data_IF_915892525019
#
_entry.id   IF_915892525019
#
_cell.length_a   1.000
_cell.length_b   1.000
_cell.length_c   1.000
_cell.angle_alpha   90.00
_cell.angle_beta   90.00
_cell.angle_gamma   90.00
#
_symmetry.space_group_name_H-M   'P 1'
#
loop_
_entity.id
_entity.type
_entity.pdbx_description
1 polymer ?
#
# COMPACT_ATOMS: atom_id res chain seq x y z
N UNK A 1 52.39 -4.41 -51.87
CA UNK A 1 50.93 -4.04 -51.09
C UNK A 1 52.01 -3.36 -50.24
N UNK A 2 51.36 -2.29 -49.46
CA UNK A 2 52.17 -1.10 -48.69
C UNK A 2 51.41 -1.49 -47.00
N UNK A 3 52.64 -1.94 -46.35
CA UNK A 3 52.56 -1.96 -44.80
C UNK A 3 51.50 -0.84 -43.79
N UNK A 4 51.99 0.43 -44.63
CA UNK A 4 51.29 1.33 -43.70
C UNK A 4 49.58 1.72 -44.21
N UNK A 5 49.15 1.13 -45.12
CA UNK A 5 47.92 1.00 -45.37
C UNK A 5 47.20 -0.47 -44.44
N UNK A 6 47.75 -1.28 -44.59
CA UNK A 6 47.16 -2.66 -43.70
C UNK A 6 47.38 -2.01 -41.85
N UNK A 7 48.49 -1.41 -41.51
CA UNK A 7 48.14 -0.71 -40.03
C UNK A 7 46.93 0.24 -39.93
N UNK A 8 47.03 0.96 -40.35
CA UNK A 8 45.87 2.00 -40.72
C UNK A 8 44.74 1.01 -40.42
N UNK A 9 44.09 0.20 -41.23
CA UNK A 9 42.96 -0.29 -41.11
C UNK A 9 42.81 -1.31 -40.08
N UNK A 10 44.36 -1.66 -39.67
CA UNK A 10 44.05 -2.74 -38.21
C UNK A 10 43.64 -1.98 -36.88
N UNK A 11 44.22 -0.66 -36.78
CA UNK A 11 43.61 0.39 -35.77
C UNK A 11 42.40 0.88 -35.93
N UNK A 12 41.72 1.17 -37.04
CA UNK A 12 40.46 1.91 -37.61
C UNK A 12 39.67 0.25 -36.77
N UNK A 13 40.01 -0.78 -37.57
CA UNK A 13 38.86 -1.79 -36.82
C UNK A 13 39.19 -2.01 -35.21
N UNK A 14 40.04 -1.68 -34.58
CA UNK A 14 39.94 -2.07 -33.50
C UNK A 14 39.31 -0.95 -32.38
N UNK A 15 39.51 0.36 -32.79
CA UNK A 15 38.94 1.40 -32.77
C UNK A 15 37.00 1.18 -32.75
N UNK A 16 36.73 0.57 -33.71
CA UNK A 16 35.14 0.55 -34.28
C UNK A 16 35.20 -0.57 -32.92
N UNK A 17 35.65 -1.63 -33.12
CA UNK A 17 35.17 -3.01 -31.69
C UNK A 17 35.07 -2.63 -30.46
N UNK A 18 35.99 -1.31 -29.92
CA UNK A 18 36.16 -0.65 -28.72
C UNK A 18 35.21 -0.26 -28.17
N UNK A 19 34.28 0.78 -29.77
CA UNK A 19 33.84 1.78 -29.38
C UNK A 19 32.20 1.17 -29.17
N UNK A 20 31.70 -0.02 -30.03
CA UNK A 20 30.89 -0.83 -29.96
C UNK A 20 31.05 -2.00 -28.84
N UNK A 21 31.57 -2.24 -28.18
CA UNK A 21 31.71 -3.11 -26.38
C UNK A 21 31.52 -1.88 -25.50
N UNK A 22 31.92 -0.99 -25.46
CA UNK A 22 31.05 0.67 -24.92
C UNK A 22 29.78 0.79 -24.97
N UNK A 23 29.28 0.83 -26.22
CA UNK A 23 28.05 0.95 -26.13
C UNK A 23 27.07 0.16 -25.79
N UNK A 24 27.75 -1.11 -26.16
CA UNK A 24 26.81 -2.31 -25.69
C UNK A 24 26.77 -2.35 -24.08
N UNK A 25 28.44 -2.25 -23.09
CA UNK A 25 27.93 -2.07 -21.74
C UNK A 25 27.01 -1.04 -21.61
N UNK A 26 27.10 0.07 -22.02
CA UNK A 26 25.99 1.03 -21.63
C UNK A 26 24.51 0.90 -21.48
N UNK A 27 24.37 0.07 -22.54
CA UNK A 27 22.89 -0.25 -22.80
C UNK A 27 22.70 -1.43 -21.72
N UNK A 28 23.57 -2.29 -21.23
CA UNK A 28 23.24 -3.50 -20.34
C UNK A 28 23.18 -2.61 -18.93
N UNK A 29 23.76 -1.73 -18.67
CA UNK A 29 23.85 -0.75 -17.27
C UNK A 29 22.15 -0.28 -16.98
N UNK A 30 21.35 -0.78 -17.94
CA UNK A 30 19.95 -0.20 -17.66
C UNK A 30 18.79 -1.14 -17.76
N UNK A 31 19.20 -2.15 -16.95
CA UNK A 31 18.15 -3.38 -16.31
C UNK A 31 17.44 -3.03 -15.28
N UNK A 32 16.40 -2.36 -15.17
CA UNK A 32 15.90 -2.03 -14.23
C UNK A 32 15.73 -3.41 -13.50
N UNK A 33 16.01 -3.03 -12.03
CA UNK A 33 16.10 -4.57 -11.38
C UNK A 33 14.23 -4.38 -10.88
N UNK A 34 13.45 -5.06 -11.59
CA UNK A 34 12.39 -5.26 -11.28
C UNK A 34 12.61 -5.73 -9.78
N UNK A 35 11.87 -5.13 -8.80
CA UNK A 35 11.39 -5.27 -7.57
C UNK A 35 10.48 -6.08 -7.21
N UNK A 36 10.55 -7.24 -6.54
CA UNK A 36 9.87 -8.51 -6.43
C UNK A 36 9.33 -8.54 -5.11
N UNK A 37 8.01 -7.86 -4.75
CA UNK A 37 7.11 -7.83 -3.96
C UNK A 37 6.43 -9.00 -3.09
N UNK A 38 6.32 -9.47 -2.11
CA UNK A 38 5.50 -10.78 -1.69
C UNK A 38 3.99 -10.76 -1.77
N UNK A 39 3.45 -9.15 -1.91
CA UNK A 39 2.57 -8.79 -1.90
C UNK A 39 1.72 -8.83 -3.41
N UNK A 40 1.00 -8.97 -3.91
CA UNK A 40 0.36 -8.83 -5.59
C UNK A 40 1.01 -7.12 -5.64
N UNK A 41 1.40 -6.98 -7.04
CA UNK A 41 1.35 -5.34 -7.67
C UNK A 41 0.49 -4.95 -8.21
N UNK A 42 0.14 -4.47 -8.03
CA UNK A 42 -1.05 -3.36 -8.70
C UNK A 42 -0.50 -2.19 -9.11
N UNK A 43 -0.02 -2.43 -9.46
CA UNK A 43 1.09 -1.00 -10.18
C UNK A 43 0.18 -0.45 -11.33
N UNK A 44 -0.17 0.63 -11.44
CA UNK A 44 -0.74 1.35 -12.77
C UNK A 44 -2.43 0.47 -12.75
N UNK A 45 -3.10 0.05 -11.60
CA UNK A 45 -4.51 -0.30 -11.90
C UNK A 45 -5.51 0.84 -11.93
N UNK A 46 -6.38 0.82 -12.45
CA UNK A 46 -7.31 1.74 -12.58
C UNK A 46 -8.62 2.29 -11.56
N UNK A 47 -8.15 1.51 -10.34
CA UNK A 47 -9.28 1.49 -8.87
C UNK A 47 -8.60 1.61 -7.88
N UNK A 48 -8.86 1.89 -7.00
CA UNK A 48 -8.08 2.18 -5.60
C UNK A 48 -7.15 3.98 -5.98
N UNK A 49 -7.37 4.40 -6.53
CA UNK A 49 -6.86 5.54 -7.17
C UNK A 49 -6.95 6.75 -5.66
N UNK A 50 -7.84 7.35 -5.21
CA UNK A 50 -8.55 8.06 -4.21
C UNK A 50 -9.62 7.38 -3.64
N UNK A 51 -8.95 7.35 -1.93
CA UNK A 51 -9.73 6.25 -1.07
C UNK A 51 -10.79 8.05 -0.41
N UNK A 52 -10.99 9.20 -1.06
CA UNK A 52 -11.38 10.28 -1.20
C UNK A 52 -12.81 10.92 -2.37
N UNK A 53 -12.59 10.40 -3.40
CA UNK A 53 -13.12 10.56 -4.71
C UNK A 53 -14.37 10.89 -4.83
N UNK A 54 -14.94 9.49 -4.05
CA UNK A 54 -16.39 9.48 -3.70
C UNK A 54 -16.99 10.05 -2.86
N UNK A 55 -16.33 11.06 -2.30
CA UNK A 55 -16.50 11.90 -1.38
C UNK A 55 -15.89 12.39 0.52
N UNK A 56 -16.58 13.10 1.08
CA UNK A 56 -15.68 13.36 2.22
C UNK A 56 -15.46 12.55 3.44
N UNK A 57 -14.56 12.20 3.63
CA UNK A 57 -14.05 10.97 4.51
C UNK A 57 -13.36 11.88 5.52
N UNK A 58 -13.98 11.48 7.29
CA UNK A 58 -13.45 12.18 8.38
C UNK A 58 -12.72 10.89 9.01
N UNK A 59 -11.66 11.32 9.52
CA UNK A 59 -10.98 10.39 10.53
C UNK A 59 -11.91 9.95 11.96
N UNK A 60 -11.74 9.03 13.23
CA UNK A 60 -11.82 9.33 14.16
C UNK A 60 -11.85 10.64 15.37
N UNK A 61 -11.16 11.80 15.21
CA UNK A 61 -11.04 12.96 15.27
C UNK A 61 -12.11 13.77 14.99
N UNK A 62 -12.40 13.25 13.79
CA UNK A 62 -13.47 14.66 12.96
C UNK A 62 -12.90 14.95 11.93
N UNK A 63 -11.56 15.19 11.53
CA UNK A 63 -10.99 15.93 10.65
C UNK A 63 -11.27 14.97 9.04
N UNK A 64 -11.25 15.93 8.21
CA UNK A 64 -11.76 15.33 6.71
C UNK A 64 -9.76 15.23 6.10
N UNK A 65 -10.29 14.19 5.94
CA UNK A 65 -8.49 13.87 5.11
C UNK A 65 -8.77 13.58 3.61
N UNK A 66 -7.79 13.68 3.08
CA UNK A 66 -7.04 12.92 1.53
C UNK A 66 -6.23 12.21 1.56
N UNK A 67 -6.16 11.87 0.75
CA UNK A 67 -4.43 10.92 -0.03
C UNK A 67 -3.58 12.24 0.34
N UNK A 68 -3.39 13.44 -0.24
CA UNK A 68 -2.61 14.41 0.13
C UNK A 68 -2.18 14.59 1.69
N UNK A 69 -2.63 14.16 2.56
CA UNK A 69 -2.55 14.15 4.28
C UNK A 69 -1.24 13.68 4.60
N UNK A 70 -1.47 12.53 3.67
CA UNK A 70 -0.44 11.38 4.04
C UNK A 70 0.81 11.12 3.03
N UNK A 71 1.07 12.62 2.21
CA UNK A 71 2.32 12.87 1.55
C UNK A 71 3.96 12.43 2.21
N UNK A 72 4.37 11.48 1.40
CA UNK A 72 5.81 11.87 2.20
C UNK A 72 5.96 9.81 2.93
N UNK A 73 4.68 9.41 3.58
CA UNK A 73 4.12 7.98 4.28
C UNK A 73 3.61 7.16 3.27
N UNK A 74 3.98 5.71 3.28
CA UNK A 74 3.68 4.47 3.25
C UNK A 74 2.02 4.40 3.79
N UNK A 75 1.28 4.28 2.84
CA UNK A 75 -0.14 4.21 3.51
C UNK A 75 -0.62 2.62 3.50
N UNK A 76 -0.66 1.82 4.47
CA UNK A 76 -1.57 0.83 4.50
C UNK A 76 -3.06 1.00 4.82
N UNK A 77 -4.00 1.04 3.69
CA UNK A 77 -5.48 1.01 3.88
C UNK A 77 -6.03 -0.39 4.00
N UNK A 78 -6.87 -0.50 5.20
CA UNK A 78 -7.51 -1.70 5.29
C UNK A 78 -9.05 -1.33 5.57
N UNK A 79 -10.28 -2.40 4.81
CA UNK A 79 -11.50 -2.33 5.23
C UNK A 79 -11.82 -3.44 6.12
N UNK A 80 -13.23 -2.73 7.40
CA UNK A 80 -13.09 -3.61 8.22
C UNK A 80 -14.54 -2.86 9.09
N UNK A 81 -14.97 -3.13 10.14
CA UNK A 81 -15.95 -3.19 11.26
C UNK A 81 -15.13 -4.02 12.53
N UNK A 82 -15.38 -2.39 13.64
CA UNK A 82 -15.00 -2.79 14.94
C UNK A 82 -15.52 -3.98 15.62
N UNK A 83 -16.38 -4.37 15.45
CA UNK A 83 -17.73 -5.60 16.11
C UNK A 83 -16.51 -6.90 15.32
N UNK A 84 -15.47 -6.78 14.22
CA UNK A 84 -14.89 -8.38 13.76
C UNK A 84 -14.14 -8.87 14.66
N UNK A 85 -14.64 -10.16 15.06
CA UNK A 85 -14.16 -11.06 15.88
C UNK A 85 -12.75 -11.54 15.38
N UNK A 86 -12.63 -11.71 14.45
CA UNK A 86 -11.10 -12.30 13.69
C UNK A 86 -10.13 -11.36 12.91
N UNK A 87 -10.17 -11.41 11.78
CA UNK A 87 -9.38 -10.89 10.24
C UNK A 87 -9.25 -9.28 10.74
N UNK A 88 -9.99 -8.83 11.14
CA UNK A 88 -9.56 -7.04 11.53
C UNK A 88 -8.85 -6.89 12.21
N UNK A 89 -9.09 -7.48 13.59
CA UNK A 89 -7.79 -7.07 14.90
C UNK A 89 -6.70 -7.60 14.30
N UNK A 90 -6.59 -8.36 13.64
CA UNK A 90 -5.28 -9.28 13.04
C UNK A 90 -4.69 -8.63 12.18
N UNK A 91 -5.39 -8.29 11.27
CA UNK A 91 -4.82 -7.38 10.38
C UNK A 91 -4.35 -5.60 10.93
N UNK A 92 -4.77 -5.44 11.69
CA UNK A 92 -4.66 -4.01 12.40
C UNK A 92 -3.21 -4.10 13.10
N UNK A 93 -3.30 -5.69 13.48
CA UNK A 93 -1.98 -6.03 14.78
C UNK A 93 -0.62 -6.57 13.82
N UNK A 94 -0.89 -7.03 12.67
CA UNK A 94 0.00 -7.10 11.65
C UNK A 94 0.81 -6.22 11.46
N UNK A 95 -0.01 -5.15 11.16
CA UNK A 95 0.62 -3.98 10.60
C UNK A 95 1.45 -2.92 11.54
N UNK A 96 0.44 -2.70 13.17
CA UNK A 96 1.61 -2.36 14.11
C UNK A 96 2.73 -3.13 14.50
N UNK A 97 2.69 -4.08 14.04
CA UNK A 97 3.83 -5.23 14.18
C UNK A 97 5.23 -5.21 13.21
N UNK A 98 4.83 -5.18 11.88
CA UNK A 98 5.25 -4.54 10.58
C UNK A 98 6.22 -3.32 10.98
N UNK A 99 4.95 -1.94 11.31
CA UNK A 99 5.62 -0.87 11.36
C UNK A 99 7.16 -1.05 12.46
N UNK A 100 6.68 -1.54 13.92
CA UNK A 100 7.86 -1.80 14.88
C UNK A 100 8.98 -2.94 14.08
N UNK A 101 9.14 -4.09 13.15
CA UNK A 101 9.60 -4.20 12.78
C UNK A 101 10.89 -3.32 11.82
N UNK A 102 9.98 -2.18 11.04
CA UNK A 102 10.82 -1.59 10.31
C UNK A 102 11.38 -0.48 11.67
N UNK A 103 11.24 0.24 12.31
CA UNK A 103 11.74 0.83 13.11
C UNK A 103 12.87 0.63 13.83
N UNK A 104 12.97 -1.05 14.27
CA UNK A 104 13.88 -2.13 14.65
C UNK A 104 14.74 -1.78 13.55
N UNK A 105 14.75 -2.03 12.59
CA UNK A 105 15.56 -2.03 11.31
C UNK A 105 15.98 -0.96 10.87
N UNK A 106 15.31 0.24 11.28
CA UNK A 106 16.20 1.63 10.75
C UNK A 106 15.12 2.47 11.69
N UNK A 107 16.20 3.50 12.22
CA UNK A 107 15.18 4.28 13.27
C UNK A 107 14.34 5.64 12.43
N UNK A 108 12.94 5.91 12.47
CA UNK A 108 12.28 6.04 11.07
C UNK A 108 11.57 5.91 10.38
N UNK A 109 12.03 4.90 10.22
CA UNK A 109 10.78 4.16 9.16
C UNK A 109 9.59 3.53 9.54
N UNK A 110 9.44 3.51 10.70
CA UNK A 110 8.13 3.57 11.43
C UNK A 110 7.45 4.49 11.43
N UNK A 111 7.83 5.39 11.85
CA UNK A 111 7.14 6.82 11.32
C UNK A 111 6.44 7.09 10.03
N UNK A 112 7.53 6.90 9.22
CA UNK A 112 6.77 7.01 7.88
C UNK A 112 5.75 5.64 7.25
N UNK A 113 5.32 5.52 8.07
CA UNK A 113 3.92 3.96 7.86
C UNK A 113 2.81 4.48 8.66
N UNK A 114 2.13 4.89 7.17
CA UNK A 114 0.50 4.98 8.25
C UNK A 114 -0.46 4.35 7.69
N UNK A 115 -1.50 3.68 9.12
CA UNK A 115 -2.22 2.99 8.77
C UNK A 115 -3.57 3.39 8.94
N UNK A 116 -4.39 3.18 7.83
CA UNK A 116 -6.17 3.85 7.54
C UNK A 116 -6.51 2.27 7.61
N UNK A 117 -7.63 2.58 8.53
CA UNK A 117 -9.31 1.52 8.56
C UNK A 117 -10.26 2.23 8.39
N UNK A 118 -10.68 2.13 7.30
CA UNK A 118 -11.94 2.56 6.41
C UNK A 118 -13.32 1.49 7.23
N UNK A 119 -13.82 2.06 8.27
CA UNK A 119 -15.36 1.11 8.36
C UNK A 119 -16.19 1.18 7.17
N UNK A 120 -16.87 0.18 7.36
CA UNK A 120 -17.22 -0.91 6.51
C UNK A 120 -18.89 -0.47 7.02
N UNK A 121 -19.10 -0.33 7.90
CA UNK A 121 -20.50 -0.44 9.24
C UNK A 121 -20.27 0.89 9.82
N UNK A 122 -20.35 1.85 8.98
CA UNK A 122 -20.71 3.18 9.86
C UNK A 122 -22.20 3.49 10.66
N UNK A 123 -23.24 2.64 10.48
CA UNK A 123 -24.58 2.45 11.47
C UNK A 123 -23.67 2.46 13.33
N UNK A 124 -22.89 1.30 13.35
CA UNK A 124 -22.14 1.34 14.66
C UNK A 124 -21.28 1.72 14.85
N UNK A 125 -20.26 1.80 14.08
CA UNK A 125 -18.79 2.33 14.17
C UNK A 125 -18.53 4.10 14.39
N UNK A 126 -19.12 4.93 15.19
CA UNK A 126 -19.13 6.37 15.70
C UNK A 126 -17.71 6.20 15.72
N UNK A 127 -17.60 7.62 15.79
CA UNK A 127 -16.05 8.16 15.61
C UNK A 127 -15.56 7.90 17.23
N UNK A 128 -16.23 7.83 18.34
CA UNK A 128 -15.55 7.62 19.46
C UNK A 128 -15.74 6.04 19.56
N UNK A 129 -16.07 4.61 19.00
CA UNK A 129 -15.93 3.20 19.07
C UNK A 129 -14.62 3.40 17.97
N UNK A 130 -14.14 3.96 16.76
CA UNK A 130 -13.33 3.77 16.12
C UNK A 130 -11.90 4.36 16.98
N UNK A 131 -12.18 5.20 17.69
CA UNK A 131 -10.70 5.85 18.33
C UNK A 131 -10.42 4.91 19.05
N UNK A 132 -11.40 4.44 20.19
CA UNK A 132 -11.22 3.53 20.99
C UNK A 132 -10.51 2.63 20.00
N UNK A 133 -11.30 1.76 19.46
CA UNK A 133 -10.68 0.50 18.46
C UNK A 133 -9.28 0.21 18.45
N UNK A 134 -8.82 1.75 17.36
CA UNK A 134 -7.48 1.87 17.07
C UNK A 134 -6.21 2.06 17.95
N UNK A 135 -6.73 3.23 19.20
CA UNK A 135 -6.12 2.94 19.85
C UNK A 135 -5.10 1.65 20.78
N UNK A 136 -5.54 0.25 20.65
CA UNK A 136 -5.49 -1.25 20.50
C UNK A 136 -4.38 -1.37 19.94
N UNK A 137 -4.25 -0.92 18.34
CA UNK A 137 -2.90 -1.42 17.74
C UNK A 137 -1.62 -0.41 17.77
N UNK A 138 -1.81 1.11 17.16
CA UNK A 138 -0.79 2.06 17.18
C UNK A 138 -1.53 3.32 17.48
N UNK A 139 -0.95 4.30 18.32
CA UNK A 139 -1.49 5.42 18.73
C UNK A 139 -1.67 6.59 17.24
N UNK A 140 -0.58 6.27 16.45
CA UNK A 140 -0.98 7.38 15.26
C UNK A 140 -1.60 6.41 13.56
N UNK A 141 -2.19 5.56 14.24
CA UNK A 141 -3.21 4.59 13.15
C UNK A 141 -4.43 5.50 13.04
N UNK A 142 -5.19 5.58 12.09
CA UNK A 142 -6.55 6.51 11.88
C UNK A 142 -7.27 5.12 10.87
N UNK A 143 -8.63 5.58 11.84
CA UNK A 143 -9.78 5.01 11.18
C UNK A 143 -10.41 6.21 10.85
N UNK A 144 -11.43 5.31 9.54
CA UNK A 144 -11.87 6.60 8.85
C UNK A 144 -13.02 6.46 8.67
N UNK A 145 -14.03 7.14 8.28
CA UNK A 145 -15.79 7.37 8.06
C UNK A 145 -16.23 7.63 7.18
N UNK A 146 -17.19 7.80 6.79
CA UNK A 146 -17.67 8.29 5.56
C UNK A 146 -19.31 7.73 5.83
N UNK A 147 -20.24 8.86 5.02
CA UNK A 147 -21.75 8.54 5.01
C UNK A 147 -22.60 6.81 4.33
N UNK A 148 -23.29 6.37 4.93
CA UNK A 148 -23.44 5.12 4.19
C UNK A 148 -23.37 5.15 2.60
N UNK A 149 -24.31 5.85 1.98
CA UNK A 149 -24.40 6.35 0.81
C UNK A 149 -23.32 6.72 -0.08
N UNK A 150 -22.54 6.96 0.85
CA UNK A 150 -20.89 7.65 -0.04
C UNK A 150 -20.20 5.91 0.22
N UNK A 151 -19.91 5.56 1.60
CA UNK A 151 -19.20 4.46 1.35
C UNK A 151 -19.53 3.15 0.38
N UNK A 152 -20.68 3.02 -0.30
CA UNK A 152 -20.95 2.67 -1.73
C UNK A 152 -20.05 2.61 -2.42
N UNK A 153 -19.96 4.20 -3.18
CA UNK A 153 -18.93 4.77 -3.83
C UNK A 153 -17.76 3.78 -3.98
N UNK A 154 -16.76 4.36 -2.61
CA UNK A 154 -15.90 4.29 -1.83
C UNK A 154 -15.49 2.59 -2.93
N UNK A 155 -15.92 1.82 -1.40
CA UNK A 155 -16.30 0.33 -2.02
C UNK A 155 -16.30 0.43 -3.63
N UNK A 156 -17.05 0.50 -4.56
CA UNK A 156 -16.87 0.35 -5.60
C UNK A 156 -15.83 0.70 -6.39
N UNK A 157 -15.17 1.56 -5.67
CA UNK A 157 -13.75 2.20 -6.16
C UNK A 157 -12.78 0.99 -5.84
N UNK A 158 -12.61 0.66 -5.11
CA UNK A 158 -11.79 0.13 -4.14
C UNK A 158 -11.95 -1.80 -5.08
N UNK A 159 -13.01 -2.10 -5.55
CA UNK A 159 -13.40 -3.23 -5.84
C UNK A 159 -13.74 -4.20 -4.91
N UNK A 160 -14.07 -3.58 -3.71
CA UNK A 160 -13.92 -4.21 -2.62
C UNK A 160 -15.38 -4.43 -1.99
N UNK A 161 -15.27 -5.92 -1.59
CA UNK A 161 -16.95 -5.94 -1.63
C UNK A 161 -17.20 -5.88 -0.10
N UNK A 162 -18.51 -5.93 0.53
CA UNK A 162 -19.03 -6.02 1.71
C UNK A 162 -20.37 -6.42 1.76
N UNK A 163 -21.38 -6.66 3.06
CA UNK A 163 -22.42 -7.47 3.04
C UNK A 163 -22.88 -7.67 4.51
N UNK A 164 -24.23 -6.94 4.93
CA UNK A 164 -24.16 -7.06 5.79
C UNK A 164 -25.46 -8.26 6.34
N UNK A 165 -24.77 -9.13 7.20
CA UNK A 165 -25.25 -10.35 7.18
C UNK A 165 -26.02 -10.82 8.66
N UNK A 166 -27.80 -11.04 8.55
CA UNK A 166 -28.28 -10.80 9.50
C UNK A 166 -27.95 -11.93 10.73
N UNK A 167 -28.24 -11.53 12.09
CA UNK A 167 -27.42 -12.15 13.11
C UNK A 167 -29.01 -13.39 13.63
N UNK A 168 -28.74 -14.00 14.90
CA UNK A 168 -30.01 -14.92 15.33
C UNK A 168 -30.95 -14.00 15.77
N UNK A 169 -30.78 -12.76 16.01
CA UNK A 169 -32.16 -11.50 16.23
C UNK A 169 -32.23 -10.03 15.54
N UNK A 170 -33.59 -9.89 15.06
CA UNK A 170 -33.44 -8.57 14.07
C UNK A 170 -32.72 -7.62 14.53
N UNK A 171 -32.10 -7.35 15.05
CA UNK A 171 -30.98 -5.89 15.37
C UNK A 171 -29.88 -6.87 15.66
N UNK A 172 -29.38 -8.12 15.62
CA UNK A 172 -27.82 -8.07 15.53
C UNK A 172 -27.74 -8.76 13.85
N UNK A 173 -26.28 -8.32 13.76
CA UNK A 173 -25.81 -8.31 12.35
C UNK A 173 -24.00 -8.52 12.47
N UNK A 174 -23.63 -9.18 11.19
CA UNK A 174 -22.24 -8.87 11.55
C UNK A 174 -22.16 -8.77 9.91
N UNK A 175 -20.94 -8.37 9.73
CA UNK A 175 -20.05 -7.89 8.08
C UNK A 175 -19.57 -8.82 7.42
N UNK A 176 -19.92 -9.35 6.52
CA UNK A 176 -18.73 -10.16 5.18
C UNK A 176 -18.23 -9.15 4.53
N UNK A 177 -16.76 -9.11 4.29
CA UNK A 177 -16.24 -8.05 3.23
C UNK A 177 -14.95 -8.96 3.26
N UNK A 178 -14.18 -8.05 2.25
CA UNK A 178 -12.93 -8.28 1.67
C UNK A 178 -11.80 -8.61 2.50
N UNK A 179 -10.89 -9.04 2.48
CA UNK A 179 -9.95 -9.36 3.94
C UNK A 179 -8.43 -8.65 3.61
N UNK A 180 -8.30 -7.98 1.78
CA UNK A 180 -7.04 -7.70 2.29
C UNK A 180 -6.92 -6.16 2.42
N UNK A 181 -5.37 -5.89 1.98
CA UNK A 181 -4.89 -4.25 2.22
C UNK A 181 -4.82 -3.44 1.23
N UNK A 182 -4.63 -2.37 0.82
CA UNK A 182 -4.35 -1.63 -0.21
C UNK A 182 -3.48 -0.85 0.06
N UNK A 183 -2.05 -0.67 -0.72
CA UNK A 183 -0.86 -0.17 -0.44
C UNK A 183 -0.25 1.00 -0.91
N UNK A 184 -0.62 2.08 -1.06
CA UNK A 184 0.22 3.56 -1.46
C UNK A 184 1.20 3.29 -1.00
N UNK A 185 2.33 4.07 -2.48
CA UNK A 185 3.55 4.48 -2.08
C UNK A 185 3.82 6.27 -1.32
N UNK A 186 4.69 6.63 -1.07
CA UNK A 186 5.29 7.77 -0.82
C UNK A 186 4.67 8.82 -1.31
N UNK A 187 4.45 9.00 -2.42
CA UNK A 187 3.74 9.97 -3.69
C UNK A 187 2.22 9.41 -3.84
N UNK A 188 1.85 8.66 -2.44
CA UNK A 188 -0.14 8.48 -2.76
C UNK A 188 -0.28 7.60 -3.76
N UNK A 189 0.45 6.98 -5.00
CA UNK A 189 0.19 6.14 -5.86
C UNK A 189 -0.34 4.35 -5.39
N UNK A 190 -1.30 3.92 -5.38
CA UNK A 190 -1.62 2.55 -5.18
C UNK A 190 -0.46 1.61 -5.69
N UNK A 191 -0.17 0.61 -4.75
CA UNK A 191 0.97 -0.26 -5.81
C UNK A 191 0.81 -1.90 -5.13
N UNK A 192 0.57 -2.12 -3.97
CA UNK A 192 -0.04 -2.99 -3.67
C UNK A 192 -1.24 -3.81 -2.98
N UNK A 193 -1.81 -4.90 -3.42
CA UNK A 193 -2.56 -6.01 -2.88
C UNK A 193 -2.14 -6.68 -1.62
N UNK A 194 -2.24 -6.37 -0.21
CA UNK A 194 -1.36 -7.08 0.46
C UNK A 194 -3.04 -8.65 1.35
N UNK A 195 -2.56 -10.03 0.90
CA UNK A 195 -4.03 -10.79 1.46
C UNK A 195 -3.80 -10.96 2.76
N UNK A 196 -4.74 -11.09 3.52
CA UNK A 196 -5.38 -11.57 4.47
C UNK A 196 -3.78 -12.70 5.29
N UNK A 197 -3.37 -12.51 6.37
CA UNK A 197 -2.19 -13.75 6.68
C UNK A 197 -1.60 -14.01 6.23
N UNK A 198 -0.59 -12.76 5.21
CA UNK A 198 0.42 -12.75 5.28
C UNK A 198 1.73 -12.47 5.89
N UNK A 199 1.33 -12.09 7.45
CA UNK A 199 2.32 -12.17 8.50
C UNK A 199 2.88 -10.23 8.20
N UNK A 200 3.40 -10.39 9.23
CA UNK A 200 4.18 -8.80 9.83
C UNK A 200 5.32 -8.78 9.15
N UNK A 201 6.48 -9.89 9.13
CA UNK A 201 7.89 -9.83 8.40
C UNK A 201 7.14 -9.72 6.65
N UNK A 202 6.57 -10.38 5.80
CA UNK A 202 6.41 -10.29 4.41
C UNK A 202 6.10 -8.83 3.87
N UNK A 203 4.69 -8.13 5.04
CA UNK A 203 3.95 -6.37 4.79
C UNK A 203 5.80 -5.54 5.17
N UNK A 204 6.35 -5.92 6.26
CA UNK A 204 7.60 -5.16 6.69
C UNK A 204 8.27 -5.05 5.39
N UNK A 205 8.31 -6.38 4.39
CA UNK A 205 9.42 -6.40 3.77
C UNK A 205 9.11 -5.35 2.34
N UNK A 206 7.94 -5.64 2.19
CA UNK A 206 7.26 -4.64 0.64
C UNK A 206 6.94 -3.19 1.28
N UNK A 207 6.86 -3.05 2.49
CA UNK A 207 6.51 -1.76 3.16
C UNK A 207 8.65 -0.96 2.74
N UNK A 208 9.05 -1.74 2.94
CA UNK A 208 10.64 -1.48 3.35
C UNK A 208 10.82 -0.52 2.06
N UNK A 209 10.38 -1.51 0.73
CA UNK A 209 10.68 -1.15 -0.72
C UNK A 209 9.77 -0.15 -1.01
N UNK A 210 9.37 0.13 -0.65
CA UNK A 210 8.08 1.31 -0.88
C UNK A 210 8.67 2.45 -0.19
N UNK A 211 9.83 2.34 0.59
CA UNK A 211 10.37 3.40 1.48
C UNK A 211 11.32 4.53 1.08
N UNK A 212 11.42 3.68 -0.21
CA UNK A 212 12.87 3.86 -0.81
C UNK A 212 12.28 5.28 -2.13
#
# INVERSE_FOLDING_TARGET
MNKRSFLQNAIKSTAILAVITLVAALFAACTEQKIAFISVDITGADYAKDFTASGTMVDHNGQARSVKDFAGKVVVLFFGFTQCPDVCPTSMAELAEAKKILEKNNKGDGDKIQGLFITIDPERDTLPVLKAYMGNFDPTFLAMRTAPDKLVAVAKDFKTYYKKIPGKTDTSYSMDHSAGSFVYDTKGNVRLYTRYGSGADALASDLKLLLK
#
